data_IF_316972888368
#
_entry.id   IF_316972888368
#
_cell.length_a   1.000
_cell.length_b   1.000
_cell.length_c   1.000
_cell.angle_alpha   90.00
_cell.angle_beta   90.00
_cell.angle_gamma   90.00
#
_symmetry.space_group_name_H-M   'P 1'
#
loop_
_entity.id
_entity.type
_entity.pdbx_description
1 polymer ?
#
# COMPACT_ATOMS: atom_id res chain seq x y z
N UNK A 1 17.19 -7.04 1.60
CA UNK A 1 17.66 -7.39 2.43
C UNK A 1 17.30 -7.05 3.70
N UNK A 2 17.11 -5.98 4.27
CA UNK A 2 16.25 -5.31 5.03
C UNK A 2 14.99 -5.62 5.19
N UNK A 3 14.60 -5.85 6.13
CA UNK A 3 12.98 -6.11 6.02
C UNK A 3 12.72 -5.27 6.94
N UNK A 4 11.96 -4.13 6.93
CA UNK A 4 12.00 -3.50 8.02
C UNK A 4 10.70 -2.33 8.19
N UNK A 5 10.16 -2.26 8.68
CA UNK A 5 8.11 -1.72 9.19
C UNK A 5 8.39 -0.30 8.15
N UNK A 6 9.94 0.31 8.12
CA UNK A 6 9.91 1.48 7.45
C UNK A 6 10.44 1.22 5.63
N UNK A 7 10.07 0.40 5.08
CA UNK A 7 9.79 0.33 4.07
C UNK A 7 8.74 0.58 3.06
N UNK A 8 9.34 1.34 1.90
CA UNK A 8 8.10 2.32 0.96
C UNK A 8 8.06 0.96 -0.18
N UNK A 9 7.04 1.02 -0.41
CA UNK A 9 6.34 0.45 -1.47
C UNK A 9 5.81 1.29 -2.83
N UNK A 10 6.05 0.08 -3.73
CA UNK A 10 5.05 0.86 -5.12
C UNK A 10 4.16 0.15 -5.05
N UNK A 11 3.05 0.78 -5.92
CA UNK A 11 1.50 0.33 -6.14
C UNK A 11 1.65 -0.94 -6.86
N UNK A 12 3.06 -1.39 -7.50
CA UNK A 12 2.67 -2.58 -7.93
C UNK A 12 3.00 -3.76 -6.62
N UNK A 13 4.28 -3.03 -5.93
CA UNK A 13 4.45 -4.01 -5.25
C UNK A 13 2.75 -4.45 -4.16
N UNK A 14 2.62 -3.63 -3.80
CA UNK A 14 1.14 -4.07 -2.99
C UNK A 14 0.50 -4.39 -3.57
N UNK A 15 -0.28 -4.73 -4.87
CA UNK A 15 -0.87 -5.22 -5.17
C UNK A 15 -0.87 -6.98 -5.79
N UNK A 16 0.56 -6.87 -6.03
CA UNK A 16 0.85 -7.86 -5.75
C UNK A 16 0.98 -8.89 -4.32
N UNK A 17 1.24 -8.23 -2.95
CA UNK A 17 0.96 -8.69 -1.97
C UNK A 17 -0.25 -9.09 -1.19
N UNK A 18 -1.16 -7.90 -1.98
CA UNK A 18 -3.13 -7.73 -1.80
C UNK A 18 -3.73 -8.62 -2.46
N UNK A 19 -3.06 -9.03 -4.14
CA UNK A 19 -3.29 -9.69 -4.99
C UNK A 19 -4.35 -9.23 -5.69
N UNK A 20 -4.44 -8.20 -5.73
CA UNK A 20 -5.77 -7.17 -6.49
C UNK A 20 -5.39 -6.19 -7.93
N UNK A 21 -6.22 -5.97 -8.21
CA UNK A 21 -5.63 -4.95 -9.74
C UNK A 21 -5.68 -3.49 -8.98
N UNK A 22 -5.15 -3.02 -10.87
CA UNK A 22 -4.95 -1.60 -10.86
C UNK A 22 -5.98 -0.80 -10.28
N UNK A 23 -6.63 -0.86 -10.50
CA UNK A 23 -7.87 -0.27 -10.45
C UNK A 23 -8.51 -0.15 -8.87
N UNK A 24 -8.23 -1.56 -8.58
CA UNK A 24 -8.71 -1.69 -6.79
C UNK A 24 -7.64 -0.84 -6.18
N UNK A 25 -6.53 -1.07 -6.12
CA UNK A 25 -5.28 -0.15 -5.45
C UNK A 25 -5.64 1.45 -5.73
N UNK A 26 -5.44 2.09 -6.83
CA UNK A 26 -5.37 3.17 -7.25
C UNK A 26 -7.06 3.72 -6.57
N UNK A 27 -8.12 2.80 -6.06
CA UNK A 27 -9.50 3.04 -5.16
C UNK A 27 -8.71 3.45 -3.89
N UNK A 28 -8.08 2.58 -3.20
CA UNK A 28 -8.02 2.21 -2.27
C UNK A 28 -7.49 3.67 -1.51
N UNK A 29 -6.31 4.14 -2.57
CA UNK A 29 -5.31 5.18 -2.56
C UNK A 29 -6.13 6.35 -2.66
N UNK A 30 -6.83 6.52 -3.48
CA UNK A 30 -7.26 7.97 -3.66
C UNK A 30 -8.67 8.05 -2.42
N UNK A 31 -9.29 7.08 -1.77
CA UNK A 31 -10.15 6.93 -0.81
C UNK A 31 -9.61 7.72 0.33
N UNK A 32 -8.87 6.73 0.68
CA UNK A 32 -7.59 7.19 2.03
C UNK A 32 -8.28 5.61 2.72
N UNK A 33 -8.19 4.50 1.92
CA UNK A 33 -8.61 3.54 2.70
C UNK A 33 -7.03 2.99 3.13
N UNK A 34 -6.15 2.93 2.19
CA UNK A 34 -4.64 2.68 2.51
C UNK A 34 -4.07 4.11 2.39
N UNK A 35 -3.10 4.32 3.49
CA UNK A 35 -2.56 5.76 3.61
C UNK A 35 -1.13 5.36 2.85
N UNK A 36 -1.29 6.86 2.20
CA UNK A 36 0.44 6.95 1.47
C UNK A 36 0.33 8.10 1.36
N UNK A 37 1.16 8.43 0.48
CA UNK A 37 1.58 9.70 -0.12
C UNK A 37 2.60 9.68 -1.42
N UNK A 38 2.30 10.62 -2.20
CA UNK A 38 2.65 11.12 -3.21
C UNK A 38 3.77 11.45 -3.46
N UNK A 39 5.02 10.99 -4.23
CA UNK A 39 6.13 11.96 -4.49
C UNK A 39 6.13 11.84 -5.96
N UNK A 40 6.02 13.65 -6.03
CA UNK A 40 5.94 13.65 -7.72
C UNK A 40 5.15 13.30 -8.67
N UNK A 41 5.13 11.93 -9.03
CA UNK A 41 4.30 11.34 -9.32
C UNK A 41 3.93 10.38 -9.07
N UNK A 42 4.96 9.34 -8.16
CA UNK A 42 4.76 8.05 -7.83
C UNK A 42 4.12 8.24 -5.98
N UNK A 43 3.65 7.44 -6.15
CA UNK A 43 2.64 6.98 -4.98
C UNK A 43 3.95 6.03 -3.94
N UNK A 44 3.81 6.19 -2.87
CA UNK A 44 4.48 5.78 -2.43
C UNK A 44 4.07 5.19 -0.43
N UNK A 45 3.97 3.63 -0.27
CA UNK A 45 3.07 3.76 0.49
C UNK A 45 4.13 3.12 1.57
N UNK A 46 3.67 3.01 3.02
CA UNK A 46 4.41 2.42 3.99
C UNK A 46 4.27 1.14 3.99
N UNK A 47 5.36 0.38 4.20
CA UNK A 47 4.86 -0.94 4.54
C UNK A 47 3.81 -1.31 5.63
N UNK A 48 4.12 -0.33 6.57
CA UNK A 48 3.25 -0.24 8.12
C UNK A 48 1.60 -0.41 7.62
N UNK A 49 1.74 0.53 6.89
CA UNK A 49 0.43 0.86 6.23
C UNK A 49 -0.40 -0.34 5.47
N UNK A 50 0.40 -0.80 4.86
CA UNK A 50 -0.10 -2.02 3.97
C UNK A 50 -0.16 -3.29 5.11
N UNK A 51 0.63 -3.06 6.83
CA UNK A 51 0.03 -4.20 7.21
C UNK A 51 -0.92 -3.83 8.09
N UNK A 52 -1.33 -2.70 8.54
CA UNK A 52 -2.36 -1.98 9.25
C UNK A 52 -3.71 -2.55 8.19
N UNK A 53 -3.67 -2.16 6.82
CA UNK A 53 -4.90 -2.54 6.38
C UNK A 53 -5.17 -3.72 6.82
N UNK A 54 -4.21 -4.99 5.89
CA UNK A 54 -4.39 -6.29 6.26
C UNK A 54 -5.19 -6.58 7.75
N UNK A 55 -4.36 -5.82 8.56
CA UNK A 55 -4.95 -6.64 9.68
C UNK A 55 -6.43 -5.83 10.14
N UNK A 56 -6.98 -4.79 9.50
CA UNK A 56 -8.35 -4.57 9.49
C UNK A 56 -9.06 -5.19 8.73
N UNK A 57 -8.58 -6.15 7.61
CA UNK A 57 -9.40 -6.83 7.18
C UNK A 57 -9.82 -8.16 7.73
N UNK A 58 -8.62 -8.55 8.29
CA UNK A 58 -8.78 -10.12 8.66
C UNK A 58 -9.66 -9.94 10.32
N UNK A 59 -9.80 -8.87 10.56
CA UNK A 59 -10.61 -8.81 11.89
C UNK A 59 -12.58 -8.71 12.14
#
# INVERSE_FOLDING_TARGET
MFENKYDILTPEEVMKQLNIGKNAIYKLLSSGNLKAFRLGRNWKIPRKEVDAYIDRMIK
#
